data_IF_997931214469
#
_entry.id   IF_997931214469
#
_cell.length_a   1.000
_cell.length_b   1.000
_cell.length_c   1.000
_cell.angle_alpha   90.00
_cell.angle_beta   90.00
_cell.angle_gamma   90.00
#
_symmetry.space_group_name_H-M   'P 1'
#
loop_
_entity.id
_entity.type
_entity.pdbx_description
1 polymer ?
#
# COMPACT_ATOMS: atom_id res chain seq x y z
N UNK A 1 5.91 -72.75 -19.06
CA UNK A 1 5.41 -71.43 -18.50
C UNK A 1 6.73 -70.71 -18.49
N UNK A 2 7.34 -69.56 -19.31
CA UNK A 2 8.87 -69.08 -19.20
C UNK A 2 9.16 -68.28 -18.31
N UNK A 3 9.82 -68.80 -16.98
CA UNK A 3 10.07 -67.83 -15.74
C UNK A 3 10.78 -66.51 -16.34
N UNK A 4 11.77 -66.33 -17.60
CA UNK A 4 12.53 -65.08 -18.09
C UNK A 4 11.37 -64.32 -18.30
N UNK A 5 10.45 -64.42 -18.83
CA UNK A 5 9.12 -62.97 -19.24
C UNK A 5 8.48 -62.31 -17.80
N UNK A 6 8.52 -63.31 -16.82
CA UNK A 6 8.18 -62.07 -15.34
C UNK A 6 9.02 -61.84 -15.07
N UNK A 7 10.76 -61.66 -14.72
CA UNK A 7 11.89 -61.04 -14.61
C UNK A 7 11.60 -59.82 -15.76
N UNK A 8 11.51 -59.91 -16.58
CA UNK A 8 11.64 -58.45 -17.52
C UNK A 8 10.66 -57.50 -17.13
N UNK A 9 9.47 -57.84 -17.09
CA UNK A 9 8.42 -57.43 -16.36
C UNK A 9 8.65 -56.52 -15.42
N UNK A 10 9.04 -57.25 -14.32
CA UNK A 10 9.61 -56.70 -13.08
C UNK A 10 10.61 -55.70 -13.25
N UNK A 11 11.72 -56.00 -13.86
CA UNK A 11 13.22 -54.85 -13.80
C UNK A 11 12.27 -53.40 -14.68
N UNK A 12 11.68 -53.62 -15.89
CA UNK A 12 10.50 -52.42 -16.33
C UNK A 12 9.96 -51.76 -15.53
N UNK A 13 9.44 -52.46 -14.74
CA UNK A 13 8.34 -51.95 -13.85
C UNK A 13 8.93 -51.27 -12.17
N UNK A 14 10.17 -51.13 -12.09
CA UNK A 14 10.72 -50.89 -11.39
C UNK A 14 11.87 -49.60 -11.67
N UNK A 15 11.97 -49.64 -13.20
CA UNK A 15 12.50 -48.37 -13.67
C UNK A 15 11.71 -47.07 -13.72
N UNK A 16 10.38 -47.58 -14.32
CA UNK A 16 8.98 -46.82 -14.72
C UNK A 16 8.82 -45.94 -13.15
N UNK A 17 8.65 -46.36 -12.04
CA UNK A 17 8.38 -46.56 -10.94
C UNK A 17 9.57 -44.97 -10.25
N UNK A 18 10.69 -45.66 -10.53
CA UNK A 18 11.96 -44.96 -9.64
C UNK A 18 11.84 -43.56 -10.74
N UNK A 19 11.71 -43.78 -11.89
CA UNK A 19 11.83 -42.21 -12.51
C UNK A 19 10.56 -40.97 -12.31
N UNK A 20 9.45 -41.87 -12.34
CA UNK A 20 7.95 -41.15 -11.61
C UNK A 20 8.39 -40.77 -10.46
N UNK A 21 9.38 -40.87 -9.43
CA UNK A 21 9.22 -41.05 -8.19
C UNK A 21 10.64 -39.65 -8.14
N UNK A 22 11.43 -39.78 -8.91
CA UNK A 22 12.15 -38.67 -9.16
C UNK A 22 12.09 -37.51 -9.81
N UNK A 23 10.91 -37.54 -10.63
CA UNK A 23 10.12 -36.57 -11.11
C UNK A 23 9.31 -35.49 -10.28
N UNK A 24 8.96 -36.65 -9.41
CA UNK A 24 7.99 -35.95 -8.57
C UNK A 24 8.56 -35.25 -7.13
N UNK A 25 9.30 -35.78 -6.84
CA UNK A 25 10.48 -35.22 -6.00
C UNK A 25 11.28 -33.64 -6.50
N UNK A 26 11.04 -34.08 -7.25
CA UNK A 26 12.16 -32.65 -8.38
C UNK A 26 11.46 -31.62 -8.84
N UNK A 27 10.04 -31.82 -9.31
CA UNK A 27 9.19 -30.66 -9.13
C UNK A 27 8.56 -30.30 -7.64
N UNK A 28 8.80 -30.94 -6.55
CA UNK A 28 7.88 -30.67 -5.48
C UNK A 28 9.34 -29.59 -4.93
N UNK A 29 10.82 -30.15 -5.27
CA UNK A 29 11.40 -29.41 -4.67
C UNK A 29 11.70 -28.25 -5.29
N UNK A 30 11.58 -28.15 -6.45
CA UNK A 30 11.67 -26.34 -7.45
C UNK A 30 10.52 -25.94 -7.10
N UNK A 31 9.26 -26.45 -7.11
CA UNK A 31 8.27 -25.47 -5.90
C UNK A 31 8.17 -25.37 -4.59
N UNK A 32 8.93 -26.30 -3.61
CA UNK A 32 9.04 -25.59 -2.42
C UNK A 32 9.98 -24.74 -2.39
N UNK A 33 11.30 -24.54 -3.50
CA UNK A 33 12.37 -23.71 -3.37
C UNK A 33 11.37 -22.20 -4.08
N UNK A 34 10.52 -22.25 -4.63
CA UNK A 34 10.24 -20.54 -5.41
C UNK A 34 10.15 -19.56 -3.80
N UNK A 35 10.40 -18.97 -3.70
CA UNK A 35 11.10 -17.51 -3.11
C UNK A 35 9.04 -17.36 -2.68
N UNK A 36 8.36 -17.79 -1.51
CA UNK A 36 7.06 -16.79 -0.83
C UNK A 36 6.94 -15.89 -1.10
N UNK A 37 6.22 -14.97 -2.09
CA UNK A 37 5.93 -13.62 -1.90
C UNK A 37 5.92 -13.31 -0.16
N UNK A 38 6.84 -12.41 -0.31
CA UNK A 38 6.83 -12.19 1.33
C UNK A 38 5.63 -10.85 1.22
N UNK A 39 4.40 -10.95 1.32
CA UNK A 39 3.36 -10.21 1.88
C UNK A 39 3.61 -9.99 2.90
N UNK A 40 4.74 -8.74 3.29
CA UNK A 40 4.73 -7.60 4.33
C UNK A 40 3.61 -6.55 4.41
N UNK A 41 2.67 -6.50 4.85
CA UNK A 41 1.76 -5.35 5.47
C UNK A 41 1.79 -5.67 6.69
N UNK A 42 2.62 -4.87 6.70
CA UNK A 42 3.23 -4.60 8.60
C UNK A 42 3.17 -2.69 8.59
N UNK A 43 2.30 -2.62 9.67
CA UNK A 43 2.62 -0.89 9.94
C UNK A 43 2.71 -0.96 11.33
N UNK A 44 3.61 0.16 11.87
CA UNK A 44 4.21 0.54 12.95
C UNK A 44 4.13 2.10 13.25
N UNK A 45 3.86 2.47 14.65
CA UNK A 45 3.71 3.93 14.95
C UNK A 45 4.48 4.18 15.90
N UNK A 46 5.23 5.63 16.04
CA UNK A 46 6.52 6.06 16.74
C UNK A 46 6.14 7.43 16.98
N UNK A 47 5.64 7.85 17.68
CA UNK A 47 5.62 9.67 17.55
C UNK A 47 4.76 9.97 16.49
N UNK A 48 5.92 10.69 16.25
CA UNK A 48 5.22 11.69 14.76
C UNK A 48 6.06 10.99 13.55
N UNK A 49 6.23 9.52 13.88
CA UNK A 49 6.55 9.03 12.45
C UNK A 49 5.35 7.59 12.30
N UNK A 50 4.92 7.09 11.10
CA UNK A 50 4.21 5.73 11.00
C UNK A 50 5.21 5.54 9.94
N UNK A 51 5.31 3.96 9.95
CA UNK A 51 6.18 3.31 8.89
C UNK A 51 5.32 2.39 8.57
N UNK A 52 5.15 1.55 7.03
CA UNK A 52 4.38 0.77 6.84
C UNK A 52 5.12 0.01 5.27
N UNK A 53 4.77 -1.20 5.21
CA UNK A 53 5.50 -2.15 4.23
C UNK A 53 4.57 -2.35 3.25
N UNK A 54 4.65 -2.71 1.79
CA UNK A 54 4.10 -3.36 0.89
C UNK A 54 4.82 -3.95 -0.53
N UNK A 55 4.43 -4.82 -1.29
CA UNK A 55 4.94 -5.01 -2.56
C UNK A 55 4.76 -3.79 -3.36
N UNK A 56 6.19 -3.51 -4.06
CA UNK A 56 6.05 -3.12 -5.16
C UNK A 56 6.65 -3.41 -6.44
N UNK A 57 5.77 -3.31 -7.90
CA UNK A 57 6.53 -3.82 -8.68
C UNK A 57 7.09 -2.33 -9.65
N UNK A 58 8.54 -2.91 -9.54
CA UNK A 58 9.63 -1.77 -10.79
C UNK A 58 9.72 -2.20 -11.63
N UNK A 59 9.08 -3.36 -12.22
CA UNK A 59 9.27 -3.81 -13.58
C UNK A 59 8.31 -5.33 -13.70
N UNK A 60 7.54 -5.46 -14.87
CA UNK A 60 6.46 -6.61 -14.54
C UNK A 60 7.00 -7.80 -14.30
N UNK A 61 8.78 -7.99 -14.04
CA UNK A 61 9.20 -9.53 -13.84
C UNK A 61 10.09 -9.25 -12.04
N UNK A 62 9.92 -7.91 -11.93
CA UNK A 62 10.76 -7.05 -10.95
C UNK A 62 9.60 -6.80 -9.59
N UNK A 63 9.61 -7.70 -8.21
CA UNK A 63 8.93 -7.08 -7.60
C UNK A 63 10.21 -6.60 -5.84
N UNK A 64 9.59 -5.85 -5.17
CA UNK A 64 10.32 -5.38 -4.35
C UNK A 64 9.15 -5.37 -3.15
N UNK A 65 10.11 -4.99 -2.09
CA UNK A 65 9.51 -4.29 -0.97
C UNK A 65 9.68 -3.01 -0.87
N UNK A 66 8.25 -2.54 -1.05
CA UNK A 66 8.27 -0.89 -1.00
C UNK A 66 8.20 -0.63 0.74
N UNK A 67 8.92 0.40 1.27
CA UNK A 67 8.34 0.97 2.67
C UNK A 67 8.29 2.62 2.62
N UNK A 68 7.24 2.95 3.44
CA UNK A 68 6.64 3.90 3.78
C UNK A 68 6.76 4.60 4.75
N UNK A 69 7.17 5.49 4.70
CA UNK A 69 7.42 6.60 5.99
C UNK A 69 6.71 7.70 5.64
N UNK A 70 5.56 7.97 6.98
CA UNK A 70 4.99 9.18 7.32
C UNK A 70 5.54 9.95 8.16
N UNK A 71 6.20 11.39 7.84
CA UNK A 71 6.64 12.21 9.15
C UNK A 71 5.73 13.32 9.26
N UNK A 72 4.81 13.29 10.48
CA UNK A 72 4.15 14.45 10.80
C UNK A 72 4.40 15.62 10.93
N UNK A 73 6.07 15.79 11.33
CA UNK A 73 6.81 17.11 11.43
C UNK A 73 6.97 17.59 10.42
N UNK A 74 7.48 17.13 9.49
CA UNK A 74 7.69 18.11 8.14
C UNK A 74 6.61 18.31 7.03
N UNK A 75 5.43 17.15 7.73
CA UNK A 75 4.01 16.71 6.49
C UNK A 75 4.73 16.37 5.43
N UNK A 76 5.57 15.02 5.02
CA UNK A 76 5.95 14.54 4.11
C UNK A 76 5.42 12.81 3.99
N UNK A 77 5.50 12.32 3.14
CA UNK A 77 5.24 10.97 2.55
C UNK A 77 6.91 11.06 1.86
N UNK A 78 7.48 9.63 2.68
CA UNK A 78 8.63 9.22 2.22
C UNK A 78 8.33 7.61 1.84
N UNK A 79 8.82 7.49 0.53
CA UNK A 79 9.00 6.19 -0.11
C UNK A 79 10.16 5.63 -0.83
N UNK A 80 10.60 4.37 0.15
CA UNK A 80 11.43 3.73 -0.75
C UNK A 80 11.46 2.00 -1.09
N UNK A 81 12.37 1.57 -1.78
CA UNK A 81 12.04 0.27 -2.30
C UNK A 81 13.45 -0.52 -1.56
N UNK A 82 13.38 -1.74 -1.10
CA UNK A 82 14.57 -2.73 -0.85
C UNK A 82 15.06 -3.52 -2.08
N UNK A 83 16.18 -3.35 -2.75
CA UNK A 83 16.34 -4.22 -3.86
C UNK A 83 16.49 -5.64 -3.23
N UNK A 84 16.33 -6.85 -3.54
CA UNK A 84 16.00 -8.12 -3.18
C UNK A 84 17.59 -8.65 -3.55
N UNK A 85 17.98 -8.09 -5.06
CA UNK A 85 19.41 -8.94 -4.93
C UNK A 85 20.73 -8.02 -4.40
N UNK A 86 20.02 -6.62 -4.19
CA UNK A 86 21.54 -6.55 -2.95
C UNK A 86 21.28 -6.26 -1.91
N UNK A 87 20.03 -6.73 -1.29
CA UNK A 87 19.40 -5.75 -0.29
C UNK A 87 19.97 -4.62 0.82
N UNK A 88 20.06 -3.95 -0.17
CA UNK A 88 19.99 -2.11 -0.20
C UNK A 88 18.64 -1.29 -0.68
N UNK A 89 18.72 -0.11 0.12
CA UNK A 89 16.97 1.02 -0.20
C UNK A 89 18.12 1.37 -1.43
N UNK A 90 16.81 1.99 -2.40
CA UNK A 90 17.11 2.23 -3.63
C UNK A 90 16.65 3.81 -3.67
N UNK A 91 17.42 4.57 -2.74
CA UNK A 91 16.99 6.43 -3.02
C UNK A 91 15.20 6.19 -2.39
N UNK A 92 15.23 7.55 -2.24
CA UNK A 92 13.90 8.17 -1.86
C UNK A 92 13.52 8.66 -2.70
N UNK A 93 12.07 9.02 -2.93
CA UNK A 93 10.77 9.23 -3.21
C UNK A 93 10.31 10.10 -2.01
N UNK A 94 9.60 11.65 -1.96
CA UNK A 94 9.12 12.60 -1.24
C UNK A 94 8.07 13.26 -1.92
N UNK A 95 6.78 12.95 -1.31
CA UNK A 95 5.67 13.70 -1.03
C UNK A 95 5.27 14.77 -0.04
N UNK A 96 5.02 16.00 -1.13
CA UNK A 96 4.72 17.06 0.51
C UNK A 96 3.02 16.78 0.63
N UNK A 97 2.58 16.07 1.75
CA UNK A 97 1.33 15.91 2.08
C UNK A 97 0.70 17.38 2.75
N UNK A 98 1.68 18.46 3.08
CA UNK A 98 0.84 19.68 3.37
C UNK A 98 0.56 20.47 2.38
N UNK A 99 1.26 20.79 1.51
CA UNK A 99 0.82 20.67 0.02
C UNK A 99 -0.66 20.62 -0.86
N UNK A 100 -0.46 18.89 -0.29
CA UNK A 100 -1.54 18.39 -1.45
C UNK A 100 -2.71 18.02 -0.81
N UNK A 101 -2.69 17.67 0.93
CA UNK A 101 -3.66 17.98 1.67
C UNK A 101 -4.68 19.04 1.48
N UNK A 102 -3.46 20.06 1.17
CA UNK A 102 -4.19 21.98 1.77
C UNK A 102 -4.00 22.03 3.32
N UNK A 103 -3.30 21.46 4.23
CA UNK A 103 -3.17 21.85 5.32
C UNK A 103 -3.18 23.32 5.66
N UNK A 104 -3.84 23.83 6.57
CA UNK A 104 -3.45 25.00 7.14
C UNK A 104 -2.16 25.36 7.63
N UNK A 105 -1.68 26.08 7.40
CA UNK A 105 -0.23 26.39 8.17
C UNK A 105 -0.42 26.55 9.82
N UNK A 106 0.34 26.20 10.59
CA UNK A 106 0.50 25.32 12.28
C UNK A 106 -0.75 24.92 12.38
N UNK A 107 -1.52 24.42 11.84
CA UNK A 107 -3.03 23.38 12.32
C UNK A 107 -2.06 22.48 12.47
N UNK A 108 -2.53 21.63 13.59
CA UNK A 108 -2.27 20.19 14.11
C UNK A 108 -2.91 19.09 13.16
N UNK A 109 -1.94 18.38 12.49
CA UNK A 109 -2.38 17.21 11.27
C UNK A 109 -2.35 16.03 12.04
N UNK A 110 -3.08 15.23 12.04
CA UNK A 110 -3.11 13.90 12.36
C UNK A 110 -3.43 13.25 11.02
N UNK A 111 -2.24 12.66 10.76
CA UNK A 111 -2.47 11.57 9.48
C UNK A 111 -3.08 10.46 10.06
N UNK A 112 -3.14 9.64 9.29
CA UNK A 112 -3.39 7.27 9.45
C UNK A 112 -2.75 7.42 7.75
N UNK A 113 -2.25 5.91 7.98
CA UNK A 113 -1.81 5.94 6.69
C UNK A 113 -1.97 3.86 6.98
N UNK A 114 -2.05 3.04 5.80
CA UNK A 114 -2.40 1.41 5.57
C UNK A 114 -1.92 1.46 4.36
N UNK A 115 -1.16 -0.06 4.47
CA UNK A 115 -1.20 -0.48 3.09
C UNK A 115 -1.72 -1.46 2.41
N UNK A 116 -2.61 -1.98 1.04
CA UNK A 116 -3.78 -2.90 0.65
C UNK A 116 -2.87 -3.28 -0.50
N UNK A 117 -3.18 -4.75 -0.94
CA UNK A 117 -2.91 -4.91 -2.26
C UNK A 117 -4.05 -4.39 -3.18
N UNK A 118 -3.48 -4.12 -4.05
CA UNK A 118 -4.54 -3.81 -5.42
C UNK A 118 -4.44 -4.85 -6.73
N UNK A 119 -3.45 -5.33 -6.63
CA UNK A 119 -3.01 -6.94 -7.75
C UNK A 119 -1.55 -7.29 -7.22
N UNK A 120 -1.35 -8.29 -8.08
CA UNK A 120 -0.49 -9.38 -7.92
C UNK A 120 1.00 -8.23 -8.03
N UNK A 121 1.81 -8.37 -6.52
CA UNK A 121 3.03 -7.67 -6.75
C UNK A 121 3.12 -5.95 -6.05
N UNK A 122 1.44 -5.60 -6.31
CA UNK A 122 1.56 -4.07 -6.41
C UNK A 122 0.72 -3.88 -5.27
N UNK A 123 0.90 -2.65 -4.44
CA UNK A 123 0.44 -2.36 -3.02
C UNK A 123 0.01 -0.76 -3.32
N UNK A 124 -1.55 -0.54 -2.98
CA UNK A 124 -1.67 1.06 -2.64
C UNK A 124 -1.12 1.14 -1.05
N UNK A 125 -0.90 2.73 -0.98
CA UNK A 125 -0.89 3.25 0.03
C UNK A 125 -1.82 3.90 0.46
N UNK A 126 -2.88 4.13 1.40
CA UNK A 126 -4.21 4.83 1.79
C UNK A 126 -3.56 6.15 3.01
N UNK A 127 -4.11 6.99 2.58
CA UNK A 127 -3.27 8.35 3.42
C UNK A 127 -4.36 9.00 3.83
N UNK A 128 -5.13 9.00 4.99
CA UNK A 128 -6.30 9.97 5.37
C UNK A 128 -5.32 10.85 6.82
N UNK A 129 -6.21 12.42 6.18
CA UNK A 129 -6.03 13.54 7.13
C UNK A 129 -7.38 13.35 8.08
N UNK A 130 -7.07 13.27 9.10
CA UNK A 130 -8.29 13.11 10.05
C UNK A 130 -9.05 14.35 10.64
N UNK A 131 -8.37 15.37 10.28
CA UNK A 131 -8.54 17.10 10.88
C UNK A 131 -9.16 17.46 9.77
N UNK A 132 -8.48 17.74 8.47
CA UNK A 132 -9.48 18.08 6.96
C UNK A 132 -10.58 17.24 6.45
N UNK A 133 -10.14 15.68 6.63
CA UNK A 133 -11.22 14.68 6.45
C UNK A 133 -11.16 14.42 4.76
N UNK A 134 -9.68 14.71 4.37
CA UNK A 134 -9.02 14.15 3.58
C UNK A 134 -8.60 13.28 3.29
N UNK A 135 -8.47 12.14 2.09
CA UNK A 135 -8.16 10.80 1.53
C UNK A 135 -7.56 10.73 0.23
N UNK A 136 -6.34 10.20 0.63
CA UNK A 136 -5.51 10.20 -0.18
C UNK A 136 -5.04 8.80 -1.07
N UNK A 137 -4.79 8.31 -2.01
CA UNK A 137 -4.38 7.01 -2.44
C UNK A 137 -3.22 7.18 -3.78
N UNK A 138 -2.28 6.28 -3.00
CA UNK A 138 -1.08 6.18 -3.98
C UNK A 138 -0.37 5.08 -4.09
N UNK A 139 0.51 5.14 -4.77
CA UNK A 139 1.85 3.51 -5.29
C UNK A 139 2.89 3.90 -5.58
N UNK A 140 3.70 3.10 -5.50
CA UNK A 140 5.28 3.24 -6.09
C UNK A 140 5.44 2.52 -7.00
N UNK A 141 6.04 3.06 -7.67
CA UNK A 141 6.81 2.53 -8.80
C UNK A 141 8.08 3.10 -9.22
N UNK A 142 8.38 2.67 -10.54
CA UNK A 142 9.83 2.63 -11.07
C UNK A 142 9.90 3.67 -11.49
N UNK A 143 10.78 4.71 -11.38
CA UNK A 143 11.02 5.98 -12.42
C UNK A 143 11.25 6.09 -13.49
N UNK A 144 11.32 7.50 -14.05
CA UNK A 144 11.29 7.30 -15.75
C UNK A 144 12.94 6.33 -16.67
N UNK A 145 13.76 6.59 -15.34
CA UNK A 145 14.97 6.18 -15.68
C UNK A 145 15.33 4.37 -15.16
N UNK A 146 14.53 3.85 -14.02
CA UNK A 146 14.75 2.78 -13.61
C UNK A 146 15.75 2.46 -12.79
N UNK A 147 16.07 3.87 -11.98
CA UNK A 147 16.94 4.17 -10.98
C UNK A 147 16.75 4.32 -9.63
N UNK A 148 15.50 5.41 -10.11
CA UNK A 148 14.98 5.97 -9.01
C UNK A 148 13.55 5.37 -8.61
N UNK A 149 12.85 5.37 -7.43
CA UNK A 149 11.59 5.27 -6.86
C UNK A 149 11.06 6.63 -7.24
N UNK A 150 9.34 6.25 -7.38
CA UNK A 150 8.29 7.33 -7.54
C UNK A 150 7.34 7.17 -7.04
N UNK A 151 6.98 7.93 -6.29
CA UNK A 151 5.05 8.00 -5.56
C UNK A 151 4.52 8.71 -6.27
N UNK A 152 3.08 8.22 -7.02
CA UNK A 152 2.10 8.33 -7.77
C UNK A 152 1.11 8.41 -6.52
N UNK A 153 0.50 9.62 -6.66
CA UNK A 153 -1.07 9.78 -6.26
C UNK A 153 -1.88 9.21 -7.70
N UNK A 154 -3.01 8.81 -7.18
CA UNK A 154 -4.05 8.17 -7.87
C UNK A 154 -4.91 8.65 -7.44
N UNK A 155 -5.82 9.19 -6.10
CA UNK A 155 -7.13 9.70 -6.38
C UNK A 155 -6.62 10.43 -4.65
N UNK A 156 -7.60 12.21 -4.89
CA UNK A 156 -7.61 12.19 -3.57
C UNK A 156 -8.96 13.14 -3.24
N UNK A 157 -9.74 12.49 -2.18
CA UNK A 157 -11.19 13.03 -2.02
C UNK A 157 -11.70 13.66 -0.72
N UNK A 158 -12.61 13.67 -0.21
CA UNK A 158 -13.10 14.11 1.21
C UNK A 158 -13.99 12.28 1.52
N UNK A 159 -13.77 12.31 2.50
CA UNK A 159 -14.74 11.39 3.42
C UNK A 159 -15.08 11.99 4.48
N UNK A 160 -14.96 12.99 4.77
CA UNK A 160 -16.21 14.24 5.58
C UNK A 160 -16.94 15.04 4.65
N UNK A 161 -18.54 15.41 4.69
CA UNK A 161 -19.04 15.88 4.38
C UNK A 161 -18.77 17.83 4.60
N UNK A 162 -18.83 18.92 3.82
CA UNK A 162 -18.50 19.64 4.28
C UNK A 162 -19.70 19.90 5.35
N UNK A 163 -19.58 21.05 6.02
CA UNK A 163 -20.28 21.43 6.57
C UNK A 163 -21.48 21.83 6.03
N UNK A 164 -22.71 21.42 5.93
CA UNK A 164 -23.47 22.21 5.20
C UNK A 164 -24.40 23.56 6.05
N UNK A 165 -23.84 24.58 4.89
CA UNK A 165 -23.96 25.79 5.70
C UNK A 165 -25.38 25.99 5.86
N UNK A 166 -25.25 26.01 7.87
CA UNK A 166 -26.67 26.04 8.42
C UNK A 166 -27.56 27.12 7.87
N UNK A 167 -28.38 27.03 7.15
CA UNK A 167 -29.22 27.65 6.40
C UNK A 167 -30.11 28.54 7.32
N UNK A 168 -29.40 29.84 7.20
CA UNK A 168 -29.95 31.36 7.82
C UNK A 168 -30.88 31.25 8.45
N UNK A 169 -30.95 30.91 9.88
CA UNK A 169 -32.21 31.09 10.85
C UNK A 169 -32.61 31.89 10.14
N UNK A 170 -34.61 31.90 9.82
CA UNK A 170 -35.32 32.49 9.29
C UNK A 170 -35.21 33.98 9.76
N UNK A 171 -35.02 35.34 9.45
CA UNK A 171 -34.40 36.66 9.78
C UNK A 171 -35.73 36.70 10.76
N UNK A 172 -35.17 36.93 11.87
CA UNK A 172 -35.79 37.49 13.14
C UNK A 172 -36.99 38.13 12.92
N UNK A 173 -38.69 37.60 13.40
CA UNK A 173 -39.43 38.89 12.53
C UNK A 173 -39.57 40.12 13.11
N UNK A 174 -39.67 41.08 12.31
CA UNK A 174 -39.16 42.71 12.85
C UNK A 174 -39.95 43.14 14.18
N UNK A 175 -39.25 43.76 15.12
CA UNK A 175 -39.82 44.15 16.44
C UNK A 175 -40.06 45.22 15.97
N UNK A 176 -41.65 45.14 16.69
CA UNK A 176 -42.76 46.05 16.55
C UNK A 176 -42.09 47.13 17.77
N UNK A 177 -42.41 48.32 16.69
CA UNK A 177 -41.92 49.50 17.06
C UNK A 177 -42.68 50.03 18.79
N UNK A 178 -41.72 50.26 19.54
CA UNK A 178 -42.57 50.72 21.05
C UNK A 178 -43.53 51.85 20.77
N UNK A 179 -44.44 51.41 21.16
CA UNK A 179 -45.71 53.12 20.84
C UNK A 179 -44.98 53.42 22.78
N UNK A 180 -44.44 54.64 22.05
CA UNK A 180 -44.37 55.68 23.35
C UNK A 180 -45.26 55.76 24.11
N UNK A 181 -45.03 55.53 25.22
CA UNK A 181 -46.21 56.18 26.14
C UNK A 181 -46.67 57.41 26.26
N UNK A 182 -47.63 57.73 25.65
CA UNK A 182 -48.26 59.21 26.03
C UNK A 182 -48.74 59.68 27.47
N UNK A 183 -48.55 60.50 27.63
CA UNK A 183 -48.66 61.46 29.05
C UNK A 183 -49.84 61.89 29.53
#
# INVERSE_FOLDING_TARGET
MNVREHFTGLAAGAGLGALAALLVASGTLFYLSQPRLVGAASNDRFQDYVMATGAVSLSPRIQADGVWVLDYRAGKLLGTVIDKAQGKIVGWAEVDLVGEFQVEPRQDVHFMMVTGFITNGQSALYVAEMTTGKFGVYTMGGGPNGSSVVIRRHDLTSFRKAPEPANAAPAAPPVPPLKAAGG
#
